data_IF_195066002014
#
_entry.id   IF_195066002014
#
_cell.length_a   1.000
_cell.length_b   1.000
_cell.length_c   1.000
_cell.angle_alpha   90.00
_cell.angle_beta   90.00
_cell.angle_gamma   90.00
#
_symmetry.space_group_name_H-M   'P 1'
#
loop_
_entity.id
_entity.type
_entity.pdbx_description
1 polymer ?
#
# COMPACT_ATOMS: atom_id res chain seq x y z
N UNK A 1 -13.68 -8.64 1.88
CA UNK A 1 -13.07 -8.00 1.99
C UNK A 1 -12.99 -6.38 1.40
N UNK A 2 -12.42 -6.87 0.07
CA UNK A 2 -12.37 -5.95 -0.94
C UNK A 2 -13.27 -6.79 -2.17
N UNK A 3 -14.04 -6.32 -2.80
CA UNK A 3 -14.60 -6.19 -3.97
C UNK A 3 -14.53 -5.41 -5.29
N UNK A 4 -13.89 -5.78 -6.49
CA UNK A 4 -14.07 -5.05 -7.63
C UNK A 4 -15.11 -5.72 -8.44
N UNK A 5 -16.03 -5.10 -9.06
CA UNK A 5 -17.23 -5.23 -10.32
C UNK A 5 -17.08 -4.78 -11.46
N UNK A 6 -16.28 -5.42 -12.38
CA UNK A 6 -16.26 -5.00 -13.84
C UNK A 6 -16.05 -3.21 -14.34
N UNK A 7 -14.69 -3.08 -13.32
CA UNK A 7 -14.16 -1.86 -13.25
C UNK A 7 -13.53 -1.45 -14.37
N UNK A 8 -13.93 -0.39 -14.73
CA UNK A 8 -13.24 0.58 -16.09
C UNK A 8 -12.64 1.53 -15.73
N UNK A 9 -11.50 2.11 -16.40
CA UNK A 9 -10.72 3.34 -16.01
C UNK A 9 -10.11 4.07 -17.16
N UNK A 10 -10.71 5.17 -17.06
CA UNK A 10 -10.24 5.92 -18.02
C UNK A 10 -9.26 7.12 -17.43
N UNK A 11 -8.55 7.72 -18.20
CA UNK A 11 -7.62 8.81 -17.92
C UNK A 11 -8.03 10.12 -19.38
N UNK A 12 -7.96 11.12 -19.23
CA UNK A 12 -8.69 12.27 -19.85
C UNK A 12 -9.54 12.02 -20.66
N UNK A 13 -10.46 11.18 -20.13
CA UNK A 13 -11.52 10.62 -20.86
C UNK A 13 -11.63 10.12 -22.14
N UNK A 14 -10.37 9.48 -22.66
CA UNK A 14 -9.74 8.89 -23.84
C UNK A 14 -9.18 7.89 -23.31
N UNK A 15 -8.53 7.73 -22.45
CA UNK A 15 -7.73 6.30 -22.30
C UNK A 15 -8.12 5.31 -21.74
N UNK A 16 -8.97 4.38 -22.31
CA UNK A 16 -9.20 3.11 -21.59
C UNK A 16 -8.28 2.43 -21.06
N UNK A 17 -7.55 2.34 -19.63
CA UNK A 17 -6.44 2.04 -18.93
C UNK A 17 -6.51 0.46 -18.20
N UNK A 18 -8.11 -0.13 -17.72
CA UNK A 18 -8.31 -0.64 -16.98
C UNK A 18 -9.87 -1.26 -18.01
N UNK A 19 -9.83 -2.72 -18.60
CA UNK A 19 -11.13 -2.95 -19.40
C UNK A 19 -11.49 -3.50 -18.42
N UNK A 20 -12.59 -3.33 -17.48
CA UNK A 20 -13.70 -4.16 -17.06
C UNK A 20 -12.91 -5.91 -16.08
N UNK A 21 -12.08 -4.96 -14.90
CA UNK A 21 -11.59 -6.23 -14.14
C UNK A 21 -12.76 -6.00 -13.08
N UNK A 22 -12.72 -7.46 -12.46
CA UNK A 22 -13.34 -7.96 -11.26
C UNK A 22 -12.83 -9.17 -10.52
N UNK A 23 -12.82 -8.93 -9.51
CA UNK A 23 -11.41 -9.62 -8.50
C UNK A 23 -12.23 -9.46 -7.04
N UNK A 24 -11.66 -10.32 -6.20
CA UNK A 24 -12.05 -10.36 -5.23
C UNK A 24 -10.91 -10.45 -4.22
N UNK A 25 -10.57 -10.13 -3.06
CA UNK A 25 -9.82 -9.89 -1.77
C UNK A 25 -10.45 -10.29 -0.23
N UNK A 26 -10.46 -11.51 -0.05
CA UNK A 26 -11.04 -12.19 1.27
C UNK A 26 -10.41 -11.74 2.37
N UNK A 27 -10.87 -11.39 3.51
CA UNK A 27 -10.14 -11.12 4.60
C UNK A 27 -9.30 -12.15 5.15
N UNK A 28 -8.20 -11.36 5.38
CA UNK A 28 -6.90 -11.91 5.82
C UNK A 28 -6.04 -12.79 5.08
N UNK A 29 -6.40 -13.19 3.65
CA UNK A 29 -5.84 -13.28 2.50
C UNK A 29 -4.77 -12.44 1.63
N UNK A 30 -3.74 -13.27 0.90
CA UNK A 30 -2.98 -12.16 0.31
C UNK A 30 -3.14 -12.74 -1.16
N UNK A 31 -3.74 -12.09 -1.74
CA UNK A 31 -4.07 -11.61 -3.31
C UNK A 31 -3.09 -11.16 -3.94
N UNK A 32 -2.52 -12.19 -5.49
CA UNK A 32 -1.70 -11.25 -5.93
C UNK A 32 -2.16 -10.93 -7.66
N UNK A 33 -1.87 -9.61 -8.01
CA UNK A 33 -2.48 -9.05 -9.37
C UNK A 33 -1.16 -9.43 -10.54
N UNK A 34 -1.24 -10.37 -11.29
CA UNK A 34 -0.01 -10.08 -11.99
C UNK A 34 -0.39 -9.67 -13.42
N UNK A 35 0.59 -8.72 -14.08
CA UNK A 35 0.07 -8.93 -15.54
C UNK A 35 1.88 -8.04 -16.20
N UNK A 36 1.70 -7.92 -17.19
CA UNK A 36 2.92 -7.37 -17.84
C UNK A 36 2.80 -5.76 -17.87
N UNK A 37 4.03 -5.10 -17.94
CA UNK A 37 3.91 -3.87 -17.55
C UNK A 37 3.07 -2.98 -18.56
N UNK A 38 2.39 -2.38 -18.05
CA UNK A 38 1.38 -1.26 -18.41
C UNK A 38 -0.34 -2.14 -19.02
N UNK A 39 -0.37 -3.18 -18.06
CA UNK A 39 -1.90 -3.96 -18.04
C UNK A 39 -3.07 -3.28 -17.13
N UNK A 40 -2.33 -2.10 -16.89
CA UNK A 40 -2.96 -1.53 -16.14
C UNK A 40 -3.31 -1.87 -14.57
N UNK A 41 -1.90 -2.54 -14.16
CA UNK A 41 -1.85 -3.25 -12.71
C UNK A 41 -1.61 -1.97 -11.68
N UNK A 42 -0.91 -0.88 -11.65
CA UNK A 42 -0.91 -0.04 -10.24
C UNK A 42 -2.55 1.04 -10.80
N UNK A 43 -3.02 1.58 -12.19
CA UNK A 43 -3.88 2.03 -12.18
C UNK A 43 -5.11 1.57 -11.54
N UNK A 44 -5.23 0.19 -11.31
CA UNK A 44 -5.95 -0.53 -10.57
C UNK A 44 -5.81 -0.29 -9.02
N UNK A 45 -4.86 -0.16 -8.50
CA UNK A 45 -4.46 -0.15 -7.06
C UNK A 45 -4.92 1.20 -6.70
N UNK A 46 -4.21 2.42 -7.62
CA UNK A 46 -5.25 4.00 -7.82
C UNK A 46 -6.67 3.69 -7.82
N UNK A 47 -7.25 3.09 -8.48
CA UNK A 47 -8.70 3.29 -8.80
C UNK A 47 -9.38 2.74 -7.30
N UNK A 48 -8.68 1.99 -6.81
CA UNK A 48 -9.07 1.39 -5.64
C UNK A 48 -8.76 1.94 -4.23
N UNK A 49 -7.77 3.47 -4.03
CA UNK A 49 -7.21 3.49 -3.18
C UNK A 49 -7.80 5.69 -3.56
N UNK A 50 -8.54 5.49 -4.75
CA UNK A 50 -9.10 7.22 -5.24
C UNK A 50 -8.29 8.20 -5.59
N UNK A 51 -6.75 7.36 -5.43
CA UNK A 51 -5.71 8.55 -5.90
C UNK A 51 -5.43 8.80 -7.33
N UNK A 52 -6.29 8.04 -8.38
CA UNK A 52 -6.21 8.24 -9.65
C UNK A 52 -7.13 9.40 -10.00
N UNK A 53 -7.50 10.32 -9.25
CA UNK A 53 -8.22 11.54 -9.85
C UNK A 53 -6.31 12.38 -9.44
N UNK A 54 -5.88 11.96 -8.79
CA UNK A 54 -4.30 13.27 -9.13
C UNK A 54 -3.76 13.19 -10.26
N UNK A 55 -4.01 11.92 -11.08
CA UNK A 55 -3.65 11.75 -12.78
C UNK A 55 -4.42 11.90 -13.68
N UNK A 56 -5.65 12.74 -13.38
CA UNK A 56 -6.53 13.26 -14.02
C UNK A 56 -7.09 11.63 -14.91
N UNK A 57 -7.60 10.87 -13.75
CA UNK A 57 -8.18 9.29 -13.95
C UNK A 57 -9.40 9.47 -13.48
N UNK A 58 -10.24 8.03 -13.59
CA UNK A 58 -11.57 8.02 -13.16
C UNK A 58 -12.29 6.84 -13.61
N UNK A 59 -12.83 6.04 -12.51
CA UNK A 59 -13.26 4.93 -12.60
C UNK A 59 -14.74 5.50 -13.68
N UNK A 60 -14.78 4.68 -15.07
CA UNK A 60 -15.62 5.00 -15.60
C UNK A 60 -16.94 4.35 -16.11
N UNK A 61 -16.97 2.84 -14.72
CA UNK A 61 -17.96 2.05 -15.06
C UNK A 61 -17.45 0.88 -13.86
N UNK A 62 -18.57 0.28 -13.02
CA UNK A 62 -18.08 -1.06 -12.65
C UNK A 62 -18.35 0.00 -10.80
N UNK A 63 -18.01 -1.12 -10.10
CA UNK A 63 -17.96 -0.72 -8.54
C UNK A 63 -16.82 -1.02 -7.87
N UNK A 64 -16.40 -0.64 -6.55
CA UNK A 64 -15.40 -0.85 -5.94
C UNK A 64 -15.99 -1.04 -4.98
N UNK A 65 -15.90 -2.06 -4.04
CA UNK A 65 -16.66 -2.45 -2.60
C UNK A 65 -15.28 -2.46 -1.46
N UNK A 66 -15.27 -1.84 -0.17
CA UNK A 66 -14.52 -2.32 1.28
C UNK A 66 -15.63 -2.45 1.75
N UNK A 67 -15.22 -3.91 2.48
CA UNK A 67 -16.15 -4.49 3.85
C UNK A 67 -17.98 -4.19 3.52
N UNK A 68 -18.37 -4.52 1.95
CA UNK A 68 -19.33 -4.15 1.61
C UNK A 68 -19.78 -2.89 1.36
N UNK A 69 -19.02 -1.61 1.60
CA UNK A 69 -19.42 -0.54 1.24
C UNK A 69 -18.73 0.15 0.08
N UNK A 70 -19.53 0.84 -0.51
CA UNK A 70 -19.15 1.50 -2.06
C UNK A 70 -17.90 2.60 -1.21
N UNK A 71 -16.93 2.64 -2.14
CA UNK A 71 -15.97 3.04 -1.70
C UNK A 71 -15.57 3.97 -3.68
N UNK A 72 -16.08 3.58 -4.75
CA UNK A 72 -15.71 3.88 -5.76
C UNK A 72 -15.87 5.80 -6.11
N UNK A 73 -15.15 6.60 -6.18
CA UNK A 73 -14.81 7.73 -6.29
C UNK A 73 -14.60 8.50 -4.68
N UNK A 74 -14.55 8.13 -3.54
CA UNK A 74 -14.77 8.43 -2.05
C UNK A 74 -13.25 9.28 -2.21
N UNK A 75 -13.46 9.78 -1.31
CA UNK A 75 -12.19 10.91 -0.84
C UNK A 75 -11.14 9.81 -0.07
N UNK A 76 -10.12 9.74 -0.87
CA UNK A 76 -8.96 9.09 -0.51
C UNK A 76 -8.16 8.76 0.85
N UNK A 77 -8.83 9.79 1.71
CA UNK A 77 -9.07 10.10 3.16
C UNK A 77 -9.92 8.92 4.08
N UNK A 78 -11.05 8.85 3.31
CA UNK A 78 -12.31 8.42 4.15
C UNK A 78 -11.69 6.90 3.74
N UNK A 79 -11.31 6.49 2.69
CA UNK A 79 -10.80 5.08 2.37
C UNK A 79 -9.72 4.34 3.20
N UNK A 80 -8.66 5.42 3.62
CA UNK A 80 -7.80 4.93 4.44
C UNK A 80 -7.85 5.25 5.76
N UNK A 81 -9.26 5.83 6.77
CA UNK A 81 -9.92 5.69 7.82
C UNK A 81 -10.94 4.32 7.89
N UNK A 82 -11.19 3.87 6.64
CA UNK A 82 -11.90 2.52 6.60
C UNK A 82 -11.03 1.14 6.80
N UNK A 83 -9.66 1.35 6.62
CA UNK A 83 -8.23 0.70 6.90
C UNK A 83 -7.79 0.18 5.81
N UNK A 84 -7.71 1.05 4.68
CA UNK A 84 -7.13 0.61 3.38
C UNK A 84 -6.12 1.30 2.93
N UNK A 85 -4.84 0.53 2.87
CA UNK A 85 -3.70 1.85 2.51
C UNK A 85 -2.81 1.39 1.24
N UNK A 86 -2.39 2.30 0.70
CA UNK A 86 -1.68 1.79 -0.25
C UNK A 86 -0.12 2.17 -0.12
N UNK A 87 0.43 1.36 -0.33
CA UNK A 87 2.33 1.47 -0.50
C UNK A 87 2.15 1.45 -2.31
N UNK A 88 2.61 3.11 -2.75
CA UNK A 88 2.62 2.81 -4.41
C UNK A 88 4.42 2.66 -4.29
N UNK A 89 4.48 2.60 -5.68
CA UNK A 89 5.60 1.98 -6.34
C UNK A 89 6.88 3.21 -6.19
N UNK A 90 7.77 3.18 -6.66
CA UNK A 90 8.80 3.83 -6.69
C UNK A 90 9.23 4.09 -4.99
N UNK A 91 9.44 3.55 -3.80
CA UNK A 91 9.42 3.82 -2.69
C UNK A 91 9.55 4.98 -2.03
N UNK A 92 8.11 5.50 -2.62
CA UNK A 92 8.14 7.33 -1.91
C UNK A 92 8.47 7.29 0.15
N UNK A 93 9.69 7.38 -0.13
CA UNK A 93 10.43 7.22 1.48
C UNK A 93 10.38 9.31 1.56
N UNK A 94 9.89 9.72 2.66
CA UNK A 94 10.31 11.60 3.01
C UNK A 94 12.26 11.71 3.37
N UNK A 95 12.69 11.78 2.00
CA UNK A 95 13.70 11.36 1.79
C UNK A 95 15.05 12.28 2.94
N UNK A 96 14.14 13.70 3.58
CA UNK A 96 15.20 14.32 4.16
C UNK A 96 14.94 14.25 5.94
N UNK A 97 14.04 13.62 6.18
CA UNK A 97 13.61 12.52 7.44
C UNK A 97 14.36 11.60 7.41
N UNK A 98 14.35 11.10 8.84
CA UNK A 98 15.01 9.83 10.02
C UNK A 98 13.94 8.35 9.18
N UNK A 99 13.86 7.14 9.88
CA UNK A 99 13.20 5.90 9.61
C UNK A 99 12.25 6.63 10.43
N UNK A 100 12.45 7.47 11.99
CA UNK A 100 11.48 7.01 12.84
C UNK A 100 10.43 8.38 12.32
N UNK A 101 10.84 9.31 12.06
CA UNK A 101 10.48 10.80 11.60
C UNK A 101 8.94 10.20 10.45
N UNK A 102 9.54 9.31 9.67
CA UNK A 102 8.77 8.64 8.31
C UNK A 102 7.56 7.46 8.85
N UNK A 103 8.00 6.88 9.56
CA UNK A 103 7.06 5.94 10.58
C UNK A 103 6.31 6.86 11.45
N UNK A 104 6.55 7.85 12.11
CA UNK A 104 5.27 8.90 12.89
C UNK A 104 4.64 9.66 11.60
N UNK A 105 5.41 9.78 11.06
CA UNK A 105 3.86 10.22 9.86
C UNK A 105 3.08 9.51 9.06
N UNK A 106 2.89 8.51 8.98
CA UNK A 106 1.95 7.52 8.74
C UNK A 106 1.01 6.99 9.82
N UNK A 107 1.09 7.76 11.20
CA UNK A 107 0.33 7.41 12.11
C UNK A 107 -0.36 9.21 12.58
N UNK A 108 0.02 9.84 11.57
CA UNK A 108 -0.63 10.89 11.93
C UNK A 108 -2.10 11.53 12.27
N UNK A 109 -3.34 9.92 11.43
CA UNK A 109 -4.33 10.40 11.74
C UNK A 109 -4.79 9.46 13.11
N UNK A 110 -3.83 9.09 14.05
CA UNK A 110 -4.33 8.89 15.56
C UNK A 110 -3.63 9.67 16.25
N UNK A 111 -3.93 9.50 17.77
CA UNK A 111 -3.43 10.17 18.86
C UNK A 111 -1.81 10.44 19.20
N UNK A 112 -1.34 10.84 19.77
CA UNK A 112 0.28 10.49 20.03
C UNK A 112 0.72 9.56 20.75
N UNK A 113 -0.01 9.13 21.52
CA UNK A 113 -0.12 7.68 22.83
C UNK A 113 -0.01 6.63 21.62
N UNK A 114 -1.46 6.53 20.64
CA UNK A 114 -1.14 5.60 19.88
C UNK A 114 -0.02 5.23 18.99
N UNK A 115 0.45 6.30 18.32
CA UNK A 115 1.30 6.62 17.41
C UNK A 115 2.64 5.61 18.24
N UNK A 116 2.94 5.90 19.27
CA UNK A 116 3.97 5.18 20.15
C UNK A 116 4.15 3.89 20.35
N UNK A 117 2.88 3.52 20.91
CA UNK A 117 2.14 2.32 20.97
C UNK A 117 2.89 1.20 19.40
N UNK A 118 1.82 2.09 18.49
CA UNK A 118 1.92 1.33 16.82
C UNK A 118 3.89 1.78 16.44
N UNK A 119 4.31 2.47 17.16
CA UNK A 119 5.75 2.51 16.84
C UNK A 119 7.01 1.15 17.00
N UNK A 120 6.15 1.10 18.22
CA UNK A 120 7.33 -0.28 19.00
C UNK A 120 6.84 -1.49 18.45
N UNK A 121 5.00 -1.23 18.08
CA UNK A 121 4.85 -3.00 17.38
C UNK A 121 5.27 -3.04 15.89
N UNK A 122 5.50 -1.68 15.06
CA UNK A 122 6.32 -1.54 13.98
C UNK A 122 7.50 -1.98 13.93
N UNK A 123 8.69 -1.56 15.13
CA UNK A 123 9.99 -1.87 15.27
C UNK A 123 10.17 -3.70 15.80
N UNK A 124 9.18 -3.95 16.32
CA UNK A 124 9.33 -5.55 16.36
C UNK A 124 9.23 -6.30 15.45
N UNK A 125 7.94 -6.15 14.43
CA UNK A 125 8.00 -6.61 13.14
C UNK A 125 9.12 -6.46 12.15
N UNK A 126 10.06 -5.59 12.26
CA UNK A 126 10.83 -5.08 11.41
C UNK A 126 11.98 -4.31 11.81
N UNK A 127 12.82 -5.71 12.54
CA UNK A 127 13.94 -5.25 13.57
C UNK A 127 14.63 -4.53 12.64
N UNK A 128 14.78 -4.97 11.77
CA UNK A 128 16.22 -3.59 10.48
C UNK A 128 16.06 -2.56 10.77
N UNK A 129 14.55 -1.76 11.17
CA UNK A 129 14.00 -0.48 10.85
C UNK A 129 14.10 -0.05 11.95
N UNK A 130 14.50 -0.80 13.34
CA UNK A 130 14.62 -0.15 14.77
C UNK A 130 16.05 0.02 14.70
N UNK A 131 17.11 -0.71 14.51
CA UNK A 131 18.42 -0.40 13.87
C UNK A 131 18.83 0.70 13.39
N UNK A 132 17.92 1.47 12.50
CA UNK A 132 18.03 2.26 11.51
C UNK A 132 17.26 3.66 11.85
N UNK A 133 16.86 3.65 13.31
CA UNK A 133 15.55 4.75 13.33
C UNK A 133 15.81 6.08 13.27
N UNK A 134 17.37 6.45 13.28
CA UNK A 134 17.92 8.02 13.55
C UNK A 134 18.44 8.35 11.98
N UNK A 135 18.46 6.99 11.53
CA UNK A 135 18.88 6.92 9.76
C UNK A 135 18.45 7.99 9.45
N UNK A 136 18.95 9.18 8.41
CA UNK A 136 18.09 9.47 7.26
C UNK A 136 17.83 8.71 6.49
N UNK A 137 16.30 8.50 6.10
CA UNK A 137 15.67 7.73 5.26
C UNK A 137 16.10 7.79 3.73
N UNK A 138 16.80 8.62 2.89
CA UNK A 138 17.50 9.26 1.82
C UNK A 138 18.89 8.17 1.44
N UNK A 139 19.38 8.31 2.48
CA UNK A 139 20.47 7.29 2.96
C UNK A 139 20.72 5.63 2.76
N UNK A 140 19.48 5.37 3.25
CA UNK A 140 19.03 4.02 3.19
C UNK A 140 19.33 3.34 2.02
N UNK A 141 19.76 1.48 1.88
CA UNK A 141 19.52 0.99 0.86
C UNK A 141 17.84 0.84 -0.08
N UNK A 142 18.03 0.56 -1.38
CA UNK A 142 16.44 0.32 -1.77
C UNK A 142 16.12 -0.75 -1.16
N UNK A 143 16.37 -1.73 -0.39
CA UNK A 143 15.44 -2.68 0.39
C UNK A 143 15.02 -2.40 1.47
N UNK A 144 15.69 -1.68 2.74
CA UNK A 144 14.91 -0.93 3.68
C UNK A 144 14.56 0.67 3.11
N UNK A 145 14.34 0.98 2.36
CA UNK A 145 13.70 2.23 1.72
C UNK A 145 12.09 1.28 1.59
N UNK A 146 11.96 0.28 0.92
CA UNK A 146 10.49 -0.75 0.88
C UNK A 146 10.77 -1.12 1.93
N UNK A 147 11.04 -1.11 2.83
CA UNK A 147 10.43 -1.50 4.11
C UNK A 147 10.38 -0.72 4.81
N UNK A 148 10.58 0.23 5.05
CA UNK A 148 10.13 1.95 5.23
C UNK A 148 8.96 2.06 5.02
N UNK A 149 8.80 2.40 3.64
CA UNK A 149 7.25 2.53 3.25
C UNK A 149 5.93 1.73 3.41
N UNK A 150 6.72 0.09 3.59
CA UNK A 150 5.58 -0.74 4.51
C UNK A 150 5.39 -0.78 5.99
N UNK A 151 6.33 -0.09 6.89
CA UNK A 151 6.62 0.05 7.74
C UNK A 151 5.50 0.98 8.00
N UNK A 152 5.78 2.34 7.05
CA UNK A 152 4.96 3.38 7.51
C UNK A 152 3.76 2.88 7.41
N UNK A 153 3.08 2.65 6.28
CA UNK A 153 1.51 1.93 5.85
C UNK A 153 1.13 1.47 7.04
N UNK A 154 2.18 0.32 7.86
CA UNK A 154 1.58 -0.55 9.16
C UNK A 154 1.16 0.72 9.91
N UNK A 155 1.62 1.91 10.42
CA UNK A 155 1.54 2.70 11.34
C UNK A 155 -0.19 3.30 11.32
N UNK A 156 -0.59 3.25 10.47
CA UNK A 156 -2.28 3.63 9.89
C UNK A 156 -2.87 2.64 10.04
N UNK A 157 -2.64 1.14 10.77
CA UNK A 157 -3.35 0.11 11.97
C UNK A 157 -4.27 -0.30 10.76
N UNK A 158 -3.72 -0.43 9.20
CA UNK A 158 -4.62 -1.07 7.93
C UNK A 158 -5.14 -2.45 8.40
N UNK A 159 -6.26 -2.47 7.87
CA UNK A 159 -6.86 -4.00 7.37
C UNK A 159 -6.72 -5.02 5.97
N UNK A 160 -6.05 -3.89 5.41
CA UNK A 160 -5.95 -4.43 4.20
C UNK A 160 -4.73 -3.16 3.44
N UNK A 161 -3.51 -3.77 2.93
CA UNK A 161 -2.43 -3.14 2.60
C UNK A 161 -2.59 -3.35 1.14
N UNK A 162 -2.26 -2.34 0.55
CA UNK A 162 -2.00 -2.84 -1.15
C UNK A 162 -0.54 -2.54 -1.62
N UNK A 163 0.15 -3.03 -1.89
CA UNK A 163 1.76 -2.95 -2.16
C UNK A 163 1.78 -3.17 -3.92
N UNK A 164 2.15 -1.84 -4.64
CA UNK A 164 2.95 -2.04 -6.19
C UNK A 164 4.11 -2.43 -6.37
N UNK A 165 4.51 -3.01 -6.96
CA UNK A 165 6.00 -3.38 -7.12
C UNK A 165 6.76 -4.13 -5.97
N UNK A 166 6.61 -4.60 -5.02
CA UNK A 166 7.26 -4.45 -3.90
C UNK A 166 8.89 -5.26 -4.18
N UNK A 167 8.93 -5.30 -5.22
CA UNK A 167 10.74 -6.43 -5.25
C UNK A 167 11.31 -5.32 -6.17
N UNK A 168 10.62 -4.92 -7.01
CA UNK A 168 11.16 -3.91 -8.08
C UNK A 168 12.48 -3.17 -7.79
N UNK A 169 13.66 -3.69 -8.65
CA UNK A 169 14.86 -2.97 -8.53
C UNK A 169 15.63 -3.53 -7.31
N UNK A 170 14.86 -4.83 -6.50
CA UNK A 170 16.11 -4.85 -5.07
C UNK A 170 16.72 -6.16 -5.68
N UNK A 171 17.99 -6.29 -4.61
CA UNK A 171 18.73 -7.36 -4.69
C UNK A 171 17.92 -8.93 -4.20
N UNK A 172 18.41 -9.80 -4.64
CA UNK A 172 17.68 -11.21 -4.56
C UNK A 172 18.13 -10.96 -2.74
N UNK A 173 18.85 -11.11 -2.20
CA UNK A 173 18.60 -11.05 -0.41
C UNK A 173 18.15 -10.34 -0.37
N UNK A 174 17.34 -9.10 -0.56
CA UNK A 174 16.65 -8.13 -0.15
C UNK A 174 15.17 -8.36 -0.59
N UNK A 175 14.71 -9.16 -1.81
CA UNK A 175 13.66 -9.34 -2.13
C UNK A 175 12.88 -10.09 -0.91
N UNK A 176 13.92 -11.78 -0.51
CA UNK A 176 13.82 -12.24 0.42
C UNK A 176 13.34 -12.02 1.73
N UNK A 177 13.90 -10.92 2.20
CA UNK A 177 13.61 -10.67 3.42
C UNK A 177 12.06 -9.77 3.03
N UNK A 178 11.84 -8.72 2.24
CA UNK A 178 10.48 -8.21 1.95
C UNK A 178 9.45 -9.08 2.03
N UNK A 179 9.44 -10.14 0.87
CA UNK A 179 8.83 -11.00 1.42
C UNK A 179 8.08 -12.33 2.37
N UNK A 180 9.47 -12.37 3.04
CA UNK A 180 9.68 -12.58 4.51
C UNK A 180 8.60 -12.17 5.49
N UNK A 181 8.73 -10.52 5.50
CA UNK A 181 7.95 -9.58 6.36
C UNK A 181 6.69 -9.37 5.66
N UNK A 182 6.18 -9.42 4.57
CA UNK A 182 4.81 -9.96 3.57
C UNK A 182 4.07 -10.65 4.14
N UNK A 183 4.76 -12.31 4.60
CA UNK A 183 4.24 -13.29 4.96
C UNK A 183 4.26 -13.56 5.93
N UNK A 184 5.06 -12.91 7.62
CA UNK A 184 4.95 -12.54 8.82
C UNK A 184 3.57 -11.90 8.85
N UNK A 185 3.50 -10.76 8.12
CA UNK A 185 1.98 -9.89 8.01
C UNK A 185 1.08 -10.26 7.72
N UNK A 186 0.84 -11.45 6.56
CA UNK A 186 -0.21 -12.36 6.25
C UNK A 186 -0.41 -12.91 7.58
N UNK A 187 0.48 -13.75 8.07
CA UNK A 187 -0.07 -14.63 8.89
C UNK A 187 -0.56 -14.05 10.40
N UNK A 188 -0.19 -12.76 10.49
CA UNK A 188 -0.44 -12.24 11.63
C UNK A 188 -1.99 -11.91 11.28
N UNK A 189 -2.69 -12.08 10.51
CA UNK A 189 -4.35 -12.15 9.71
C UNK A 189 -4.21 -10.44 9.00
N UNK A 190 -3.47 -9.45 8.52
CA UNK A 190 -3.20 -8.47 7.84
C UNK A 190 -3.93 -9.34 6.27
N UNK A 191 -4.92 -8.50 5.65
CA UNK A 191 -4.73 -8.39 4.28
C UNK A 191 -4.28 -7.94 3.41
N UNK A 192 -3.71 -8.63 2.35
CA UNK A 192 -2.78 -8.25 1.35
C UNK A 192 -3.50 -7.90 0.26
N UNK A 193 -3.34 -6.79 -0.70
CA UNK A 193 -3.12 -7.11 -2.33
C UNK A 193 -2.09 -6.71 -2.68
N UNK A 194 -1.02 -7.63 -3.28
CA UNK A 194 0.21 -7.42 -4.12
C UNK A 194 0.20 -7.18 -5.75
N UNK A 195 0.88 -6.35 -6.10
CA UNK A 195 0.59 -6.08 -7.76
C UNK A 195 2.43 -5.93 -7.94
N UNK A 196 2.39 -7.50 -9.00
CA UNK A 196 4.26 -8.01 -9.56
C UNK A 196 3.64 -8.06 -11.26
#
# INVERSE_FOLDING_TARGET
>A
MLELNNVEVLYSDVILAVKGITATVPAGQCVTLLGANGAGKSTTLKAISNLIRTEDGRVAAGTIKLNGKDITGANPTDVVRQGLVHVMEGRKVLRHMTVEQNLVVGGHMGSASEAKDKLDEVYSRVKRLSALRTRTAGYLSGGEQQMLVIGRALMARPKLVMIDEPSLGLAPLMIDEVYGLLSDLKRSGLTLLIVE
#
